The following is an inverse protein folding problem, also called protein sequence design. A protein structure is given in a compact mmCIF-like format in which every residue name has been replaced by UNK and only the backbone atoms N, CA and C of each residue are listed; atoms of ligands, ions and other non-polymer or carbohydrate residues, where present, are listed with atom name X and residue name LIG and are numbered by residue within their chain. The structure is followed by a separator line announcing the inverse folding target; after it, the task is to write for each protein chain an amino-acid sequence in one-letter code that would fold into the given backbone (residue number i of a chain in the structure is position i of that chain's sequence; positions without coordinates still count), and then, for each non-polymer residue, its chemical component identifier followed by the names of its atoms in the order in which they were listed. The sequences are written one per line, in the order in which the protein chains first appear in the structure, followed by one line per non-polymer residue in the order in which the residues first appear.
data_IF_839784243476
#
_entry.id   IF_839784243476
#
_cell.length_a   1.000
_cell.length_b   1.000
_cell.length_c   1.000
_cell.angle_alpha   90.00
_cell.angle_beta   90.00
_cell.angle_gamma   90.00
#
_symmetry.space_group_name_H-M   'P 1'
#
loop_
_entity.id
_entity.type
_entity.pdbx_description
1 polymer ?
#
# COMPACT_ATOMS: atom_id res chain seq x y z
N UNK A 1 -38.77 -25.72 33.21
CA UNK A 1 -37.37 -25.81 33.25
C UNK A 1 -37.05 -26.88 32.73
N UNK A 2 -36.00 -26.50 31.48
CA UNK A 2 -34.75 -25.70 31.33
C UNK A 2 -33.51 -26.04 30.26
N UNK A 3 -33.10 -25.08 29.11
CA UNK A 3 -32.59 -24.99 28.52
C UNK A 3 -31.10 -26.11 28.59
N UNK A 4 -30.63 -26.63 27.83
CA UNK A 4 -28.88 -26.16 27.03
C UNK A 4 -29.11 -26.58 25.92
N UNK A 5 -28.59 -25.39 24.94
CA UNK A 5 -27.80 -25.95 23.54
C UNK A 5 -26.46 -26.89 23.44
N UNK A 6 -26.53 -26.73 22.28
CA UNK A 6 -24.57 -27.23 21.89
C UNK A 6 -24.45 -27.01 20.38
N UNK A 7 -24.28 -25.94 20.11
CA UNK A 7 -23.29 -25.47 19.25
C UNK A 7 -23.11 -25.81 17.72
N UNK A 8 -23.59 -24.76 16.85
CA UNK A 8 -23.60 -24.78 15.28
C UNK A 8 -21.93 -24.85 14.99
N UNK A 9 -21.99 -25.26 14.05
CA UNK A 9 -20.59 -25.50 13.48
C UNK A 9 -20.10 -24.15 12.45
N UNK A 10 -19.34 -23.56 12.73
CA UNK A 10 -19.28 -21.93 12.25
C UNK A 10 -18.31 -22.45 10.86
N UNK A 11 -19.09 -21.90 9.82
CA UNK A 11 -18.03 -22.33 8.66
C UNK A 11 -16.81 -21.76 8.63
N UNK A 12 -15.90 -22.22 8.74
CA UNK A 12 -14.15 -22.12 8.13
C UNK A 12 -14.32 -21.45 6.84
N UNK A 13 -14.42 -19.93 6.73
CA UNK A 13 -14.24 -19.14 5.90
C UNK A 13 -12.92 -19.64 5.36
N UNK A 14 -12.94 -19.47 3.82
CA UNK A 14 -11.86 -19.91 3.56
C UNK A 14 -10.72 -18.30 3.99
N UNK A 15 -9.40 -18.68 4.54
CA UNK A 15 -8.98 -17.79 4.61
C UNK A 15 -8.64 -16.48 3.43
N UNK A 16 -8.92 -15.03 3.67
CA UNK A 16 -8.59 -14.42 2.23
C UNK A 16 -7.54 -14.70 1.55
N UNK A 17 -7.87 -14.72 0.33
CA UNK A 17 -6.48 -14.56 -0.81
C UNK A 17 -5.30 -13.79 -0.13
N UNK A 18 -4.03 -13.77 -0.48
CA UNK A 18 -3.19 -13.58 -0.25
C UNK A 18 -3.58 -11.67 -0.40
N UNK A 19 -3.76 -10.71 0.71
CA UNK A 19 -4.46 -9.96 0.36
C UNK A 19 -3.19 -8.78 0.04
N UNK A 20 -3.46 -8.80 -1.65
CA UNK A 20 -2.64 -7.33 -2.07
C UNK A 20 -2.55 -6.56 -1.81
N UNK A 21 -1.52 -6.00 -0.88
CA UNK A 21 -1.32 -4.74 -0.11
C UNK A 21 -1.48 -3.28 -1.65
N UNK A 22 -2.31 -2.83 -0.88
CA UNK A 22 -2.31 -1.56 -2.31
C UNK A 22 -1.58 -0.70 -2.06
N UNK A 23 -0.40 -0.35 -1.10
CA UNK A 23 0.79 0.29 -1.37
C UNK A 23 1.66 -0.72 -1.40
N UNK A 24 2.12 -1.53 -1.61
CA UNK A 24 3.48 -2.64 -1.46
C UNK A 24 3.01 -2.77 -3.17
N UNK A 25 1.93 -2.18 -3.86
CA UNK A 25 1.20 -2.91 -5.12
C UNK A 25 1.96 -2.04 -5.91
N UNK A 26 1.33 -0.14 -5.20
CA UNK A 26 1.76 0.70 -5.57
C UNK A 26 3.18 0.97 -6.24
N UNK A 27 3.50 0.51 -4.81
CA UNK A 27 5.47 0.80 -4.93
C UNK A 27 6.35 -0.28 -5.93
N UNK A 28 5.93 -1.22 -5.99
CA UNK A 28 5.78 -1.76 -7.52
C UNK A 28 6.30 -1.55 -8.59
N UNK A 29 4.71 -1.68 -9.06
CA UNK A 29 4.32 -0.63 -10.20
C UNK A 29 5.42 0.61 -10.32
N UNK A 30 5.75 1.75 -9.55
CA UNK A 30 6.96 2.68 -9.48
C UNK A 30 7.90 1.88 -9.54
N UNK A 31 8.27 0.91 -8.91
CA UNK A 31 9.36 0.37 -9.17
C UNK A 31 10.18 -0.27 -10.29
N UNK A 32 9.12 -1.02 -11.43
CA UNK A 32 9.07 -0.93 -12.32
C UNK A 32 9.13 -0.03 -13.53
N UNK A 33 8.57 1.21 -13.18
CA UNK A 33 8.51 2.31 -13.75
C UNK A 33 10.02 2.88 -13.84
N UNK A 34 10.53 2.86 -12.69
CA UNK A 34 11.72 3.79 -12.32
C UNK A 34 12.67 2.75 -12.63
N UNK A 35 12.99 1.23 -13.63
CA UNK A 35 13.57 0.41 -13.88
C UNK A 35 14.68 0.20 -12.30
N UNK A 36 13.75 0.23 -11.54
CA UNK A 36 14.30 -0.35 -10.11
C UNK A 36 13.99 -1.97 -9.60
N UNK A 37 14.54 -2.94 -9.06
CA UNK A 37 14.48 -4.02 -8.55
C UNK A 37 13.09 -3.65 -7.07
N UNK A 38 12.05 -4.46 -7.35
CA UNK A 38 10.69 -4.20 -6.57
C UNK A 38 9.50 -4.82 -6.90
N UNK A 39 9.40 -6.25 -7.17
CA UNK A 39 8.06 -6.96 -7.25
C UNK A 39 7.25 -6.85 -5.55
N UNK A 40 6.18 -7.25 -6.55
CA UNK A 40 5.15 -7.14 -5.09
C UNK A 40 5.40 -8.09 -3.99
N UNK A 41 5.67 -9.50 -4.23
CA UNK A 41 6.43 -10.69 -3.73
C UNK A 41 7.43 -10.26 -2.40
N UNK A 42 8.41 -9.72 -3.67
CA UNK A 42 9.56 -9.03 -2.41
C UNK A 42 9.68 -8.46 -1.70
N UNK A 43 8.62 -7.08 -1.89
CA UNK A 43 8.43 -6.33 -0.96
C UNK A 43 7.72 -6.75 -0.02
N UNK A 44 6.15 -8.10 -0.05
CA UNK A 44 5.98 -8.04 0.62
C UNK A 44 6.99 -9.16 1.61
N UNK A 45 8.03 -9.85 0.98
CA UNK A 45 8.68 -10.60 2.11
C UNK A 45 10.01 -9.65 2.54
N UNK A 46 10.44 -8.91 2.46
CA UNK A 46 10.90 -7.75 3.03
C UNK A 46 10.09 -6.82 4.12
N UNK A 47 8.00 -6.30 4.17
CA UNK A 47 7.95 -6.33 5.04
C UNK A 47 7.89 -7.34 5.90
N UNK A 48 7.82 -6.28 7.12
CA UNK A 48 8.55 -7.24 8.43
C UNK A 48 7.02 -8.32 8.76
N UNK A 49 5.60 -7.77 8.57
CA UNK A 49 4.13 -8.45 8.97
C UNK A 49 3.39 -8.50 7.53
N UNK A 50 3.57 -9.98 7.15
CA UNK A 50 3.03 -10.56 6.28
C UNK A 50 1.55 -10.57 5.99
N UNK A 51 0.78 -10.41 7.61
CA UNK A 51 -0.57 -10.38 7.85
C UNK A 51 -0.95 -8.52 7.86
N UNK A 52 -0.30 -7.93 7.79
CA UNK A 52 -0.50 -6.63 7.83
C UNK A 52 -0.18 -5.55 6.63
N UNK A 53 -1.57 -4.71 6.34
CA UNK A 53 -1.15 -3.42 5.09
C UNK A 53 0.11 -2.69 5.57
N UNK A 54 0.87 -2.02 4.95
CA UNK A 54 2.09 -1.69 4.98
C UNK A 54 1.01 -0.13 5.24
N UNK A 55 1.64 0.64 6.32
CA UNK A 55 1.59 1.79 6.79
C UNK A 55 2.61 2.84 5.82
N UNK A 56 2.07 3.86 6.26
CA UNK A 56 3.39 4.64 5.22
C UNK A 56 4.69 5.14 5.80
N UNK A 57 5.31 4.47 6.90
CA UNK A 57 6.44 4.20 7.62
C UNK A 57 7.27 2.60 6.80
N UNK A 58 6.51 2.14 6.91
CA UNK A 58 6.82 0.43 6.30
C UNK A 58 7.17 0.82 4.71
N UNK A 59 6.14 1.59 4.06
CA UNK A 59 6.06 1.80 2.71
C UNK A 59 7.49 2.86 2.32
N UNK A 60 7.94 4.04 3.09
CA UNK A 60 9.15 4.60 3.21
C UNK A 60 10.29 3.72 2.89
N UNK A 61 10.64 3.00 4.51
CA UNK A 61 11.27 1.75 4.74
C UNK A 61 11.69 1.09 3.54
N UNK A 62 10.65 0.20 3.23
CA UNK A 62 11.07 -0.27 1.50
C UNK A 62 11.47 0.14 0.52
N UNK A 63 10.61 1.50 0.42
CA UNK A 63 11.35 2.26 -0.83
C UNK A 63 12.48 2.80 -1.00
N UNK A 64 12.90 3.17 0.48
CA UNK A 64 14.67 3.14 0.48
C UNK A 64 14.90 2.05 0.62
N UNK A 65 14.75 0.96 1.07
CA UNK A 65 15.61 -0.21 0.96
C UNK A 65 15.85 -0.67 -0.44
N UNK A 66 15.06 -0.03 -1.52
CA UNK A 66 15.06 -0.69 -2.76
C UNK A 66 15.68 0.49 -3.48
N UNK A 67 16.80 1.83 -3.40
CA UNK A 67 17.21 2.58 -3.37
C UNK A 67 16.33 3.68 -4.38
N UNK A 68 14.94 4.07 -4.15
CA UNK A 68 14.37 5.41 -4.07
C UNK A 68 14.99 6.57 -3.11
N UNK A 69 15.06 7.89 -3.30
CA UNK A 69 14.88 8.98 -2.27
C UNK A 69 13.54 9.45 -2.20
N UNK A 70 13.18 8.30 -1.02
CA UNK A 70 11.56 8.57 -0.68
C UNK A 70 11.51 9.26 0.44
N UNK A 71 10.42 10.29 0.58
CA UNK A 71 10.08 11.23 1.68
C UNK A 71 8.55 11.39 1.78
N UNK A 72 7.83 11.12 2.87
CA UNK A 72 6.18 11.70 3.44
C UNK A 72 6.17 12.99 3.38
N UNK A 73 5.06 13.77 2.18
CA UNK A 73 5.22 14.70 2.15
C UNK A 73 3.09 15.47 2.67
N UNK A 74 2.99 15.89 3.29
CA UNK A 74 1.92 16.75 3.25
C UNK A 74 1.74 17.40 2.10
N UNK A 75 1.04 17.63 1.28
CA UNK A 75 0.71 18.24 0.12
C UNK A 75 -0.98 18.67 -0.28
N UNK A 76 -0.92 20.36 -0.65
CA UNK A 76 -1.81 20.92 -1.21
C UNK A 76 -2.12 20.25 -2.50
N UNK A 77 -3.52 20.56 -3.72
CA UNK A 77 -3.59 20.35 -4.82
C UNK A 77 -2.98 21.51 -5.54
N UNK A 78 -2.78 22.74 -4.59
CA UNK A 78 -2.09 23.73 -5.36
C UNK A 78 -0.27 23.73 -5.59
N UNK A 79 -0.03 22.14 -4.96
CA UNK A 79 1.45 22.44 -4.35
C UNK A 79 1.67 21.45 -6.03
N UNK A 80 0.73 20.70 -6.11
CA UNK A 80 1.12 18.82 -6.57
C UNK A 80 1.76 19.33 -8.17
N UNK A 81 1.04 20.62 -8.80
CA UNK A 81 1.76 20.87 -9.70
C UNK A 81 3.00 20.75 -10.14
N UNK A 82 3.97 21.15 -8.82
CA UNK A 82 5.25 21.50 -8.60
C UNK A 82 6.14 20.44 -8.18
N UNK A 83 4.93 19.50 -7.55
CA UNK A 83 5.92 18.29 -6.81
C UNK A 83 6.27 17.08 -8.35
N UNK A 84 6.88 16.34 -7.89
CA UNK A 84 7.11 15.04 -8.92
C UNK A 84 6.27 14.81 -8.54
N UNK A 85 5.62 14.08 -9.63
CA UNK A 85 3.87 13.70 -10.13
C UNK A 85 4.31 12.08 -10.25
N UNK A 86 4.97 11.40 -9.85
CA UNK A 86 5.13 10.17 -10.03
C UNK A 86 5.36 9.46 -8.58
N UNK A 87 4.48 9.90 -7.96
CA UNK A 87 3.85 9.61 -6.31
C UNK A 87 3.19 8.67 -5.72
N UNK A 88 3.51 8.18 -4.66
CA UNK A 88 2.86 7.56 -3.77
C UNK A 88 1.92 8.42 -2.76
N UNK A 89 0.18 8.32 -2.90
CA UNK A 89 -0.60 8.74 -2.24
C UNK A 89 -1.19 8.25 -1.48
N UNK A 90 -1.38 8.76 -0.58
CA UNK A 90 -2.69 8.01 0.68
C UNK A 90 -3.56 8.68 0.68
N UNK A 91 -5.27 7.95 0.41
CA UNK A 91 -6.21 8.53 0.44
C UNK A 91 -6.93 8.75 1.67
N UNK A 92 -7.72 9.15 1.77
CA UNK A 92 -8.92 9.54 3.32
C UNK A 92 -9.45 8.09 4.04
N UNK A 93 -9.28 7.46 3.55
CA UNK A 93 -10.10 6.09 3.90
C UNK A 93 -8.43 5.21 3.80
N UNK A 94 -7.77 5.34 4.09
CA UNK A 94 -5.95 4.58 4.48
C UNK A 94 -5.55 3.60 3.30
N UNK A 95 -6.43 4.16 2.35
CA UNK A 95 -6.12 3.18 0.56
C UNK A 95 -4.47 4.20 0.38
N UNK A 96 -3.90 3.51 -1.14
CA UNK A 96 -3.12 3.78 -1.26
C UNK A 96 -3.13 4.09 -3.02
N UNK A 97 -2.94 4.99 -3.80
CA UNK A 97 -2.23 4.98 -5.06
C UNK A 97 -1.57 6.20 -6.19
N UNK A 98 -1.44 5.61 -7.09
CA UNK A 98 -0.49 6.88 -7.83
C UNK A 98 -1.02 7.99 -8.34
N UNK A 99 0.08 8.91 -8.02
CA UNK A 99 -0.40 10.62 -8.80
C UNK A 99 0.67 10.27 -9.47
N UNK A 100 0.14 10.20 -11.07
CA UNK A 100 1.39 10.36 -12.02
C UNK A 100 1.47 11.56 -12.96
N UNK A 101 0.59 12.23 -13.04
CA UNK A 101 0.12 13.61 -13.79
C UNK A 101 -1.28 14.35 -13.09
N UNK A 102 -1.33 15.75 -13.22
CA UNK A 102 -1.94 16.32 -12.72
C UNK A 102 -2.44 17.05 -14.34
N UNK A 103 -3.62 17.16 -14.55
CA UNK A 103 -3.85 17.81 -15.97
C UNK A 103 -5.08 18.55 -15.85
N UNK A 104 -4.73 19.80 -16.23
CA UNK A 104 -5.72 21.54 -15.91
C UNK A 104 -5.68 22.24 -15.00
N UNK A 105 -4.28 22.40 -14.68
CA UNK A 105 -3.57 24.33 -14.33
C UNK A 105 -3.59 25.00 -15.48
N UNK A 106 -4.92 26.06 -15.83
CA UNK A 106 -4.95 26.74 -15.86
C UNK A 106 -4.43 28.01 -15.53
#
# INVERSE_FOLDING_TARGET
MNQVAAEEGKPTAPLPPPTLDPGLACLAMLAKFFEKAGEHDQLRHGHGDPGKMADEVDLLRTAKAIGFKAQGIDSEFARLARTPLRCLARHKDGGWFILAKVAGLR
#
